data_IF_897735261454
#
_entry.id   IF_897735261454
#
_cell.length_a   1.000
_cell.length_b   1.000
_cell.length_c   1.000
_cell.angle_alpha   90.00
_cell.angle_beta   90.00
_cell.angle_gamma   90.00
#
_symmetry.space_group_name_H-M   'P 1'
#
loop_
_entity.id
_entity.type
_entity.pdbx_description
1 polymer ?
#
# COMPACT_ATOMS: atom_id res chain seq x y z
N UNK A 1 11.62 -14.42 -54.27
CA UNK A 1 12.06 -13.59 -53.54
C UNK A 1 11.72 -13.11 -52.89
N UNK A 2 10.97 -13.58 -51.28
CA UNK A 2 10.29 -13.05 -50.08
C UNK A 2 11.49 -12.44 -49.30
N UNK A 3 11.52 -10.63 -48.47
CA UNK A 3 12.14 -10.50 -48.13
C UNK A 3 11.88 -10.76 -46.77
N UNK A 4 12.91 -11.46 -45.75
CA UNK A 4 13.09 -11.75 -44.96
C UNK A 4 12.92 -10.79 -43.68
N UNK A 5 12.30 -9.66 -43.78
CA UNK A 5 12.26 -8.74 -42.90
C UNK A 5 11.49 -8.74 -41.73
N UNK A 6 11.81 -8.41 -40.71
CA UNK A 6 10.94 -8.39 -39.75
C UNK A 6 10.79 -9.78 -38.70
N UNK A 7 11.61 -10.30 -38.19
CA UNK A 7 11.97 -10.41 -36.64
C UNK A 7 12.45 -9.84 -36.12
N UNK A 8 12.11 -8.51 -35.38
CA UNK A 8 12.95 -7.93 -34.49
C UNK A 8 12.93 -8.54 -33.06
N UNK A 9 14.69 -8.54 -33.11
CA UNK A 9 14.95 -9.30 -31.85
C UNK A 9 14.21 -8.77 -30.64
N UNK A 10 14.05 -9.28 -29.77
CA UNK A 10 13.32 -8.36 -28.68
C UNK A 10 14.63 -7.68 -27.84
N UNK A 11 14.65 -6.09 -27.97
CA UNK A 11 15.83 -5.50 -27.34
C UNK A 11 15.05 -5.68 -25.40
N UNK A 12 16.30 -6.25 -25.14
CA UNK A 12 16.21 -5.86 -23.41
C UNK A 12 15.34 -4.86 -22.68
N UNK A 13 14.29 -5.33 -22.68
CA UNK A 13 13.47 -4.45 -22.13
C UNK A 13 14.03 -4.23 -20.93
N UNK A 14 14.94 -3.29 -20.64
CA UNK A 14 15.27 -2.65 -19.18
C UNK A 14 14.96 -2.43 -18.07
N UNK A 15 14.36 -3.33 -17.78
CA UNK A 15 13.15 -2.50 -16.41
C UNK A 15 14.07 -1.98 -15.54
N UNK A 16 13.99 -0.80 -15.44
CA UNK A 16 14.41 0.11 -14.52
C UNK A 16 14.06 -0.12 -13.46
N UNK A 17 15.18 -0.86 -12.31
CA UNK A 17 14.96 -0.71 -10.89
C UNK A 17 15.01 0.51 -10.37
N UNK A 18 13.39 0.92 -9.88
CA UNK A 18 13.53 2.73 -9.05
C UNK A 18 13.75 2.08 -7.74
N UNK A 19 14.74 2.20 -7.46
CA UNK A 19 14.60 2.31 -5.43
C UNK A 19 14.24 3.49 -4.88
N UNK A 20 12.51 3.25 -4.71
CA UNK A 20 11.64 4.40 -3.47
C UNK A 20 11.85 3.98 -2.64
N UNK A 21 12.39 4.86 -1.68
CA UNK A 21 12.57 4.84 -0.18
C UNK A 21 10.97 4.33 0.35
N UNK A 22 10.51 4.10 1.49
CA UNK A 22 9.40 3.92 1.96
C UNK A 22 9.35 5.63 2.38
N UNK A 23 10.01 6.33 2.79
CA UNK A 23 10.16 7.48 3.53
C UNK A 23 9.56 8.47 2.40
N UNK A 24 10.27 8.18 1.25
CA UNK A 24 10.19 8.87 -0.29
C UNK A 24 8.51 8.78 -0.65
N UNK A 25 8.11 7.68 -0.65
CA UNK A 25 6.50 7.17 -0.66
C UNK A 25 5.45 7.59 0.09
N UNK A 26 5.90 7.92 1.49
CA UNK A 26 5.33 9.12 2.10
C UNK A 26 5.33 10.52 2.20
N UNK A 27 4.55 11.49 1.63
CA UNK A 27 4.87 12.39 1.53
C UNK A 27 5.29 13.17 3.14
N UNK A 28 5.41 14.01 3.35
CA UNK A 28 6.92 14.55 4.27
C UNK A 28 5.48 15.56 5.13
N UNK A 29 4.38 15.83 4.31
CA UNK A 29 3.21 16.52 4.65
C UNK A 29 2.24 16.12 5.27
N UNK A 30 2.06 14.84 4.79
CA UNK A 30 1.31 13.61 5.22
C UNK A 30 0.92 13.69 6.81
N UNK A 31 -0.70 13.63 6.98
CA UNK A 31 -1.32 14.12 8.15
C UNK A 31 -0.88 13.14 9.10
N UNK A 32 -0.85 12.01 9.06
CA UNK A 32 0.07 11.13 10.36
C UNK A 32 1.24 11.62 10.45
N UNK A 33 2.25 11.97 9.99
CA UNK A 33 3.03 12.62 10.23
C UNK A 33 3.21 14.08 11.26
N UNK A 34 2.39 14.57 10.76
CA UNK A 34 1.93 15.28 11.65
C UNK A 34 1.04 15.01 12.94
N UNK A 35 -0.08 14.01 12.84
CA UNK A 35 -0.59 13.58 13.98
C UNK A 35 0.46 13.32 15.27
N UNK A 36 1.50 12.34 14.37
CA UNK A 36 2.46 11.36 15.30
C UNK A 36 3.44 12.45 15.82
N UNK A 37 3.48 13.64 15.12
CA UNK A 37 4.73 14.65 16.40
C UNK A 37 3.98 15.59 17.74
N UNK A 38 3.08 15.41 16.94
CA UNK A 38 2.01 16.36 18.29
C UNK A 38 1.25 15.25 19.13
N UNK A 39 0.45 14.41 19.19
CA UNK A 39 0.51 12.95 19.52
C UNK A 39 0.80 11.69 20.41
N UNK A 40 1.33 12.12 21.84
CA UNK A 40 1.80 10.74 22.35
C UNK A 40 0.93 9.55 22.13
N UNK A 41 1.32 8.53 21.58
CA UNK A 41 0.56 7.47 21.67
C UNK A 41 0.90 6.68 22.97
N UNK A 42 1.78 6.42 23.79
CA UNK A 42 2.26 5.62 24.39
C UNK A 42 0.88 5.17 25.44
N UNK A 43 -0.25 6.21 25.78
CA UNK A 43 -1.35 5.84 26.91
C UNK A 43 -2.18 4.46 25.98
N UNK A 44 -1.95 4.33 25.00
CA UNK A 44 -2.67 3.40 24.66
C UNK A 44 -2.10 2.01 25.10
N UNK A 45 -0.88 1.99 25.06
CA UNK A 45 -0.35 0.81 25.79
C UNK A 45 -0.65 0.63 26.90
N UNK A 46 -0.48 1.47 28.21
CA UNK A 46 -1.22 1.30 29.87
C UNK A 46 -2.70 1.19 29.69
N UNK A 47 -3.47 1.80 28.95
CA UNK A 47 -4.91 1.21 28.91
C UNK A 47 -5.26 0.03 28.41
N UNK A 48 -4.38 -1.05 27.19
CA UNK A 48 -4.74 -2.27 27.01
C UNK A 48 -3.67 -2.91 27.10
N UNK A 49 -2.99 -2.79 28.18
CA UNK A 49 -1.91 -3.80 28.44
C UNK A 49 -2.53 -5.01 29.37
N UNK A 50 -3.81 -5.16 29.64
CA UNK A 50 -4.57 -6.15 30.99
C UNK A 50 -5.09 -6.84 29.53
N UNK A 51 -5.67 -6.52 28.43
CA UNK A 51 -6.34 -7.11 27.75
C UNK A 51 -5.19 -8.12 26.76
N UNK A 52 -4.14 -7.81 27.15
CA UNK A 52 -2.99 -8.76 26.60
C UNK A 52 -2.20 -9.66 27.20
N UNK A 53 -1.99 -10.96 26.86
CA UNK A 53 -0.91 -12.11 27.72
C UNK A 53 0.22 -11.53 27.00
N UNK A 54 1.48 -11.15 28.19
CA UNK A 54 2.77 -10.63 27.95
C UNK A 54 3.33 -11.91 27.47
N UNK A 55 3.17 -13.26 28.16
CA UNK A 55 4.02 -14.22 27.67
C UNK A 55 3.59 -15.75 27.02
N UNK A 56 2.44 -15.15 26.45
CA UNK A 56 1.54 -16.50 25.79
C UNK A 56 1.26 -16.26 24.54
N UNK A 57 1.38 -17.51 23.73
CA UNK A 57 1.18 -17.07 22.15
C UNK A 57 2.15 -16.45 21.31
N UNK A 58 1.66 -16.22 19.78
CA UNK A 58 2.04 -15.11 19.10
C UNK A 58 2.19 -13.23 19.62
N UNK A 59 3.62 -12.54 19.81
CA UNK A 59 3.55 -11.50 20.10
C UNK A 59 2.03 -10.54 19.24
N UNK A 60 1.60 -9.71 20.18
CA UNK A 60 0.60 -8.69 19.66
C UNK A 60 1.58 -8.01 19.06
N UNK A 61 0.69 -7.13 17.50
CA UNK A 61 0.99 -6.50 16.60
C UNK A 61 1.09 -5.04 17.59
N UNK A 62 2.14 -4.06 17.47
CA UNK A 62 1.84 -2.62 18.54
C UNK A 62 0.15 -2.19 18.14
N UNK A 63 -0.57 -2.08 19.43
CA UNK A 63 -1.60 -1.26 19.52
C UNK A 63 -1.87 -0.26 18.85
N UNK A 64 -1.22 0.70 18.77
CA UNK A 64 -0.33 1.81 18.32
C UNK A 64 -0.92 1.46 16.78
N UNK A 65 -0.58 0.74 15.96
CA UNK A 65 -0.62 0.61 14.85
C UNK A 65 -1.68 0.58 14.17
N UNK A 66 -2.86 -0.27 14.96
CA UNK A 66 -4.22 -0.53 14.72
C UNK A 66 -4.50 1.12 14.77
N UNK A 67 -4.34 1.82 15.83
CA UNK A 67 -5.14 3.44 15.69
C UNK A 67 -4.46 4.12 14.57
N UNK A 68 -3.21 3.87 14.16
CA UNK A 68 -2.58 4.54 13.00
C UNK A 68 -3.07 4.52 11.68
N UNK A 69 -3.44 3.19 11.57
CA UNK A 69 -3.86 2.37 10.41
C UNK A 69 -5.64 3.53 10.41
N UNK A 70 -6.04 3.31 11.48
CA UNK A 70 -7.87 4.25 11.48
C UNK A 70 -7.75 5.65 10.49
N UNK A 71 -6.55 6.60 10.70
CA UNK A 71 -6.45 7.26 10.26
C UNK A 71 -6.18 7.26 8.66
N UNK A 72 -5.36 6.65 8.56
CA UNK A 72 -4.95 6.28 6.79
C UNK A 72 -6.22 5.99 5.59
N UNK A 73 -7.34 5.92 6.46
CA UNK A 73 -8.37 5.60 5.34
C UNK A 73 -8.26 4.34 4.66
N UNK A 74 -9.00 3.60 4.80
CA UNK A 74 -9.49 2.90 3.82
C UNK A 74 -9.87 3.53 2.56
N UNK A 75 -9.12 2.93 1.25
CA UNK A 75 -9.16 3.22 -0.17
C UNK A 75 -10.51 2.69 -0.68
N UNK A 76 -11.49 3.49 0.28
CA UNK A 76 -12.96 2.69 0.01
C UNK A 76 -13.41 3.16 -1.95
N UNK A 77 -12.37 3.70 -2.30
CA UNK A 77 -12.69 3.74 -3.85
C UNK A 77 -11.64 3.24 -4.87
N UNK A 78 -10.64 2.27 -4.62
CA UNK A 78 -10.33 1.55 -5.66
C UNK A 78 -11.23 1.16 -6.86
N UNK A 79 -11.17 1.72 -7.91
CA UNK A 79 -12.40 1.96 -8.91
C UNK A 79 -11.84 0.20 -9.37
N UNK A 80 -13.14 -0.66 -9.01
CA UNK A 80 -13.37 -2.16 -9.81
C UNK A 80 -12.60 -1.74 -10.82
N UNK A 81 -12.10 -2.41 -11.52
CA UNK A 81 -12.12 -2.59 -13.15
C UNK A 81 -13.52 -3.17 -13.29
N UNK A 82 -14.82 -2.52 -13.60
CA UNK A 82 -15.78 -2.89 -14.54
C UNK A 82 -15.42 -3.40 -15.78
N UNK A 83 -14.99 -4.43 -15.82
CA UNK A 83 -14.53 -5.20 -17.50
C UNK A 83 -15.55 -4.48 -18.64
N UNK A 84 -14.83 -4.04 -19.62
CA UNK A 84 -15.08 -3.99 -20.77
C UNK A 84 -16.16 -3.95 -21.13
N UNK A 85 -16.94 -3.19 -21.99
CA UNK A 85 -17.91 -3.06 -22.61
C UNK A 85 -17.83 -4.49 -23.99
N UNK A 86 -18.67 -5.19 -23.31
CA UNK A 86 -19.25 -6.20 -24.19
C UNK A 86 -20.22 -5.31 -25.48
N UNK A 87 -19.27 -5.90 -26.88
CA UNK A 87 -19.99 -5.16 -28.35
C UNK A 87 -21.56 -5.12 -28.10
N UNK A 88 -21.43 -3.42 -28.28
CA UNK A 88 -22.76 -3.22 -29.09
C UNK A 88 -22.75 -3.38 -30.29
N UNK A 89 -23.44 -4.88 -30.74
CA UNK A 89 -23.33 -4.96 -32.26
C UNK A 89 -24.62 -6.03 -32.19
N UNK A 90 -25.59 -5.37 -32.15
CA UNK A 90 -26.74 -6.01 -32.85
C UNK A 90 -27.26 -4.81 -33.48
N UNK A 91 -28.24 -4.81 -34.25
CA UNK A 91 -28.71 -4.09 -35.73
C UNK A 91 -27.64 -3.14 -36.18
#
# INVERSE_FOLDING_TARGET
MIHWDMLKKPAPEQTALEMVTLDGLVPKDHLLRKVDAVIDFTFIHERVAGLYCADNGRPALDPTLMFKALFIGTPASAPTPTGSPLGQGDL
#
